data_IF_022958210653
#
_entry.id   IF_022958210653
#
_cell.length_a   1.000
_cell.length_b   1.000
_cell.length_c   1.000
_cell.angle_alpha   90.00
_cell.angle_beta   90.00
_cell.angle_gamma   90.00
#
_symmetry.space_group_name_H-M   'P 1'
#
loop_
_entity.id
_entity.type
_entity.pdbx_description
1 polymer ?
#
# COMPACT_ATOMS: atom_id res chain seq x y z
N UNK A 1 16.06 14.75 -9.19
CA UNK A 1 15.83 13.25 -8.06
C UNK A 1 14.80 13.58 -6.62
N UNK A 2 13.62 13.99 -6.61
CA UNK A 2 13.19 14.13 -5.70
C UNK A 2 11.80 12.74 -5.39
N UNK A 3 12.35 12.72 -3.82
CA UNK A 3 11.39 11.24 -3.39
C UNK A 3 10.28 11.91 -3.01
N UNK A 4 8.88 11.42 -3.51
CA UNK A 4 7.98 11.45 -3.13
C UNK A 4 6.97 11.19 -1.65
N UNK A 5 6.77 11.74 -0.84
CA UNK A 5 5.75 10.91 0.16
C UNK A 5 4.00 11.01 0.53
N UNK A 6 3.73 10.26 0.34
CA UNK A 6 2.25 10.37 0.60
C UNK A 6 2.06 9.55 1.58
N UNK A 7 0.79 9.78 2.09
CA UNK A 7 -0.26 8.97 3.16
C UNK A 7 -1.38 8.82 1.95
N UNK A 8 -2.00 7.77 2.75
CA UNK A 8 -3.39 7.01 2.45
C UNK A 8 -3.83 6.16 3.06
N UNK A 9 -5.30 6.19 2.70
CA UNK A 9 -5.78 4.96 3.51
C UNK A 9 -7.02 4.42 2.43
N UNK A 10 -7.31 3.08 2.58
CA UNK A 10 -8.24 1.96 1.92
C UNK A 10 -9.42 3.07 2.61
N UNK A 11 -10.40 2.75 1.43
CA UNK A 11 -11.63 2.92 2.00
C UNK A 11 -12.32 2.15 3.16
N UNK A 12 -13.42 2.62 3.82
CA UNK A 12 -13.62 1.84 5.10
C UNK A 12 -14.75 0.77 4.58
N UNK A 13 -15.27 1.35 3.49
CA UNK A 13 -16.26 -0.68 2.96
C UNK A 13 -15.16 -1.16 1.62
N UNK A 14 -14.21 -0.88 1.61
CA UNK A 14 -13.36 -1.53 0.48
C UNK A 14 -12.00 -2.55 0.73
N UNK A 15 -11.63 -3.56 0.13
CA UNK A 15 -10.73 -4.10 0.55
C UNK A 15 -10.17 -3.34 -0.99
N UNK A 16 -8.29 -3.11 -0.86
CA UNK A 16 -8.12 -2.43 -1.87
C UNK A 16 -6.65 -3.73 -1.82
N UNK A 17 -6.12 -3.78 -3.14
CA UNK A 17 -4.93 -4.64 -3.92
C UNK A 17 -4.62 -3.56 -4.70
N UNK A 18 -2.76 -3.55 -4.34
CA UNK A 18 -1.83 -2.59 -4.88
C UNK A 18 -0.96 -3.25 -5.49
N UNK A 19 -0.66 -3.30 -7.26
CA UNK A 19 -0.20 -4.05 -8.18
C UNK A 19 1.12 -2.98 -8.52
N UNK A 20 2.66 -3.11 -8.66
CA UNK A 20 3.16 -2.29 -9.00
C UNK A 20 3.98 -2.55 -10.36
N UNK A 21 4.30 -1.66 -10.49
CA UNK A 21 5.44 -1.56 -12.12
C UNK A 21 6.04 -2.34 -11.98
N UNK A 22 6.99 -2.56 -13.09
CA UNK A 22 8.31 -3.46 -13.23
C UNK A 22 9.35 -2.43 -12.75
N UNK A 23 9.17 -1.67 -12.80
CA UNK A 23 10.02 -0.38 -12.88
C UNK A 23 10.20 0.26 -11.15
N UNK A 24 9.66 -0.08 -10.29
CA UNK A 24 9.42 0.38 -9.19
C UNK A 24 9.78 0.30 -8.13
N UNK A 25 10.11 1.82 -7.56
CA UNK A 25 11.34 2.02 -6.27
C UNK A 25 10.92 2.73 -5.49
N UNK A 26 10.71 2.38 -4.36
CA UNK A 26 10.38 2.81 -3.13
C UNK A 26 10.24 2.30 -1.88
N UNK A 27 9.41 2.77 -1.06
CA UNK A 27 9.00 1.63 0.66
C UNK A 27 7.50 2.28 0.39
N UNK A 28 6.97 0.71 1.55
CA UNK A 28 5.85 1.11 2.17
C UNK A 28 5.61 1.25 3.36
N UNK A 29 5.32 1.85 3.92
CA UNK A 29 5.73 1.69 5.70
C UNK A 29 6.72 0.93 6.18
N UNK A 30 7.64 1.82 5.53
CA UNK A 30 9.36 1.53 5.97
C UNK A 30 9.84 0.03 5.07
N UNK A 31 8.87 -0.38 4.71
CA UNK A 31 9.61 -2.03 3.36
C UNK A 31 9.80 -1.98 1.97
N UNK A 32 10.68 -2.60 1.19
CA UNK A 32 11.14 -1.94 0.01
C UNK A 32 9.69 -2.33 -0.70
N UNK A 33 9.57 -1.94 -1.75
CA UNK A 33 8.70 -2.48 -3.16
C UNK A 33 9.73 -2.95 -3.86
N UNK A 34 9.50 -4.10 -4.24
CA UNK A 34 10.06 -4.75 -5.57
C UNK A 34 9.28 -5.49 -6.40
N UNK A 35 9.56 -6.10 -7.86
CA UNK A 35 8.38 -6.33 -8.53
C UNK A 35 8.18 -7.95 -8.07
N UNK A 36 7.06 -8.19 -7.79
CA UNK A 36 6.65 -9.37 -7.93
C UNK A 36 6.00 -9.17 -6.37
N UNK A 37 6.04 -7.65 -5.17
CA UNK A 37 5.46 -7.85 -4.08
C UNK A 37 3.97 -7.50 -4.69
N UNK A 38 3.07 -7.30 -4.01
CA UNK A 38 1.72 -6.96 -4.23
C UNK A 38 1.47 -6.58 -2.67
N UNK A 39 0.53 -5.08 -2.44
CA UNK A 39 0.05 -5.52 -1.02
C UNK A 39 -1.20 -5.38 -1.35
N UNK A 40 -1.57 -6.14 -0.24
CA UNK A 40 -3.28 -6.15 -0.03
C UNK A 40 -3.96 -5.50 1.79
N UNK A 41 -4.75 -4.56 1.12
CA UNK A 41 -5.26 -3.31 2.56
C UNK A 41 -6.55 -3.62 2.97
N UNK A 42 -6.95 -4.18 3.97
CA UNK A 42 -8.13 -4.17 4.98
C UNK A 42 -9.12 -3.21 4.87
N UNK A 43 -10.34 -2.65 4.70
CA UNK A 43 -10.98 -1.52 4.84
C UNK A 43 -10.24 -0.73 6.14
N UNK A 44 -10.14 0.58 5.88
CA UNK A 44 -9.45 1.79 6.37
C UNK A 44 -8.17 1.71 6.64
N UNK A 45 -7.58 0.11 6.23
CA UNK A 45 -6.03 0.13 6.36
C UNK A 45 -4.88 1.59 5.97
N UNK A 46 -4.14 2.07 6.86
CA UNK A 46 -3.31 2.80 6.41
C UNK A 46 -1.93 2.94 5.66
N UNK A 47 -1.62 3.02 4.43
CA UNK A 47 -0.42 2.81 4.19
C UNK A 47 0.59 4.39 3.92
N UNK A 48 1.93 4.47 3.66
CA UNK A 48 2.65 5.43 3.58
C UNK A 48 3.83 4.93 2.79
N UNK A 49 3.71 6.12 1.28
CA UNK A 49 4.88 5.73 0.13
C UNK A 49 5.44 6.55 0.08
N UNK A 50 6.50 5.90 0.49
CA UNK A 50 8.38 7.03 -0.53
C UNK A 50 8.12 6.34 -1.61
N UNK A 51 8.12 7.31 -2.80
CA UNK A 51 7.96 6.91 -3.92
C UNK A 51 9.53 7.29 -4.83
N UNK A 52 9.70 7.05 -5.45
CA UNK A 52 10.85 7.72 -6.40
C UNK A 52 10.89 7.53 -7.76
N UNK A 53 11.63 8.54 -8.61
CA UNK A 53 11.00 8.36 -10.43
C UNK A 53 10.67 7.46 -10.71
N UNK A 54 9.39 7.09 -11.77
CA UNK A 54 9.02 5.89 -12.01
C UNK A 54 8.53 5.10 -11.70
N UNK A 55 7.93 5.38 -10.25
CA UNK A 55 6.88 4.61 -9.58
C UNK A 55 5.57 4.55 -10.49
N UNK A 56 4.97 3.20 -10.89
CA UNK A 56 3.74 3.20 -11.15
C UNK A 56 3.03 1.67 -10.58
N UNK A 57 1.80 2.22 -9.93
CA UNK A 57 0.65 1.37 -9.72
C UNK A 57 -0.48 1.19 -9.79
N UNK A 58 -1.35 -0.19 -10.08
CA UNK A 58 -2.35 -0.45 -10.08
C UNK A 58 -3.04 -0.60 -8.70
N UNK A 59 -4.18 0.54 -8.12
CA UNK A 59 -4.89 -0.39 -7.25
C UNK A 59 -6.50 -0.49 -7.88
N UNK A 60 -6.49 -2.01 -7.40
CA UNK A 60 -7.70 -2.67 -7.33
C UNK A 60 -8.39 -2.15 -6.47
N UNK A 61 -9.77 -1.89 -6.63
CA UNK A 61 -11.23 -2.03 -5.32
C UNK A 61 -11.81 -2.50 -5.33
N UNK A 62 -11.95 -3.51 -4.35
CA UNK A 62 -13.40 -4.27 -4.61
C UNK A 62 -13.79 -4.15 -3.01
N UNK A 63 -15.34 -4.72 -2.70
CA UNK A 63 -16.21 -4.62 -1.77
C UNK A 63 -15.93 -6.10 -1.36
N UNK A 64 -15.73 -6.18 -0.37
CA UNK A 64 -15.15 -7.95 0.59
C UNK A 64 -16.49 -8.74 -0.21
N UNK A 65 -17.62 -8.63 0.16
CA UNK A 65 -18.59 -9.35 -0.28
C UNK A 65 -18.45 -10.00 -1.36
N UNK A 66 -17.81 -8.81 -2.52
CA UNK A 66 -18.16 -9.53 -4.01
C UNK A 66 -17.01 -10.71 -4.07
N UNK A 67 -15.88 -10.27 -3.60
CA UNK A 67 -15.09 -11.27 -3.42
C UNK A 67 -15.04 -12.82 -2.70
N UNK A 68 -15.69 -12.33 -1.52
CA UNK A 68 -16.42 -14.20 -0.90
C UNK A 68 -17.02 -14.55 -1.72
N UNK A 69 -18.48 -13.41 -2.60
CA UNK A 69 -19.73 -14.63 -3.29
C UNK A 69 -18.77 -15.07 -4.59
N UNK A 70 -17.84 -14.37 -5.30
CA UNK A 70 -16.91 -15.03 -6.55
C UNK A 70 -16.37 -16.24 -6.02
N UNK A 71 -15.48 -16.16 -5.01
CA UNK A 71 -15.06 -17.46 -4.37
C UNK A 71 -16.14 -18.62 -4.35
N UNK A 72 -17.14 -18.15 -3.67
CA UNK A 72 -18.01 -19.50 -3.31
C UNK A 72 -18.80 -19.86 -4.30
N UNK A 73 -18.96 -19.01 -5.25
CA UNK A 73 -19.63 -19.47 -6.75
C UNK A 73 -18.93 -20.55 -7.27
N UNK A 74 -18.08 -20.50 -7.44
CA UNK A 74 -16.63 -21.11 -8.10
C UNK A 74 -16.06 -22.55 -7.36
N UNK A 75 -16.83 -22.35 -6.72
CA UNK A 75 -16.18 -23.99 -5.21
C UNK A 75 -15.17 -24.31 -5.06
N UNK A 76 -14.64 -22.76 -4.76
CA UNK A 76 -12.94 -22.47 -4.11
C UNK A 76 -12.91 -23.00 -3.14
N UNK A 77 -12.55 -24.11 -2.72
CA UNK A 77 -12.05 -24.12 -1.56
C UNK A 77 -10.89 -23.39 -0.78
N UNK A 78 -10.07 -23.30 -2.00
CA UNK A 78 -8.70 -22.60 -1.44
C UNK A 78 -8.69 -21.42 -1.00
N UNK A 79 -8.64 -21.56 0.28
CA UNK A 79 -8.53 -19.92 1.36
C UNK A 79 -7.79 -18.63 0.37
N UNK A 80 -8.37 -18.01 0.11
CA UNK A 80 -8.02 -16.91 -0.75
C UNK A 80 -7.92 -15.96 0.52
N UNK A 81 -6.83 -15.76 1.17
CA UNK A 81 -6.83 -14.82 2.56
C UNK A 81 -7.14 -13.35 2.14
N UNK A 82 -7.91 -12.92 3.03
CA UNK A 82 -8.43 -11.55 2.77
C UNK A 82 -7.37 -11.20 3.93
N UNK A 83 -7.37 -9.91 3.80
CA UNK A 83 -6.30 -9.22 4.71
C UNK A 83 -7.23 -8.68 6.13
N UNK A 84 -6.47 -8.55 6.99
CA UNK A 84 -6.84 -7.66 8.29
C UNK A 84 -5.88 -6.66 8.50
N UNK A 85 -5.54 -6.07 7.32
CA UNK A 85 -4.71 -4.90 7.97
C UNK A 85 -3.87 -4.24 7.01
N UNK A 86 -2.80 -3.87 6.65
CA UNK A 86 -1.81 -3.73 5.22
C UNK A 86 -0.81 -5.07 5.29
N UNK A 87 -0.90 -5.89 4.41
CA UNK A 87 -0.06 -7.05 4.46
C UNK A 87 0.70 -6.70 2.73
N UNK A 88 1.75 -7.14 2.83
CA UNK A 88 3.11 -7.77 1.50
C UNK A 88 3.00 -8.38 1.37
N UNK A 89 2.32 -8.68 0.53
CA UNK A 89 2.43 -10.31 -0.36
C UNK A 89 3.32 -10.12 -1.18
N UNK A 90 3.99 -11.28 -1.47
CA UNK A 90 4.90 -12.15 -2.74
C UNK A 90 4.56 -13.03 -3.47
N UNK A 91 4.28 -12.86 -4.44
CA UNK A 91 3.50 -13.31 -5.93
C UNK A 91 4.50 -13.47 -6.95
N UNK A 92 4.30 -14.41 -7.68
CA UNK A 92 5.12 -14.89 -8.67
C UNK A 92 5.38 -13.38 -9.87
N UNK A 93 6.08 -12.91 -9.94
CA UNK A 93 6.72 -11.60 -10.82
C UNK A 93 5.99 -11.65 -12.16
N UNK A 94 5.74 -13.21 -13.03
CA UNK A 94 5.17 -12.92 -14.06
C UNK A 94 3.42 -13.24 -13.95
N UNK A 95 3.43 -12.98 -13.19
CA UNK A 95 1.59 -13.08 -12.82
C UNK A 95 1.48 -11.67 -12.54
N UNK A 96 1.80 -11.02 -11.38
CA UNK A 96 1.97 -9.92 -10.90
C UNK A 96 2.18 -8.99 -12.32
N UNK A 97 3.55 -8.74 -12.85
CA UNK A 97 3.61 -8.01 -14.45
C UNK A 97 2.01 -8.16 -15.35
N UNK A 98 1.46 -9.41 -15.97
CA UNK A 98 0.43 -9.81 -16.35
C UNK A 98 -0.46 -8.61 -15.40
N UNK A 99 -0.57 -8.67 -14.48
CA UNK A 99 -2.20 -8.33 -13.53
C UNK A 99 -1.81 -6.48 -13.81
N UNK A 100 -0.65 -6.38 -13.68
CA UNK A 100 -0.37 -4.90 -13.92
C UNK A 100 -0.38 -4.33 -15.10
N UNK A 101 -0.16 -5.24 -15.99
CA UNK A 101 -0.45 -4.77 -17.61
C UNK A 101 -1.35 -4.39 -17.78
N UNK A 102 -2.22 -5.82 -17.84
CA UNK A 102 -3.62 -6.04 -17.96
C UNK A 102 -4.32 -4.52 -17.17
N UNK A 103 -4.16 -4.34 -16.05
CA UNK A 103 -5.13 -2.96 -15.26
C UNK A 103 -4.54 -1.79 -16.13
N UNK A 104 -3.49 -1.86 -16.30
CA UNK A 104 -2.92 -0.12 -17.17
C UNK A 104 -3.55 -0.50 -18.37
N UNK A 105 -3.88 -1.60 -19.00
CA UNK A 105 -4.55 -1.54 -20.34
C UNK A 105 -5.84 -1.06 -19.90
N UNK A 106 -6.39 -1.76 -19.45
CA UNK A 106 -8.03 -1.19 -18.83
C UNK A 106 -8.24 0.31 -18.31
N UNK A 107 -7.00 0.86 -17.70
CA UNK A 107 -7.43 2.21 -17.47
C UNK A 107 -6.80 3.07 -18.58
N UNK A 108 -6.26 2.75 -19.58
CA UNK A 108 -6.16 3.41 -20.59
C UNK A 108 -6.75 3.37 -21.68
N UNK A 109 -7.70 2.65 -22.08
CA UNK A 109 -8.71 2.15 -23.06
C UNK A 109 -9.94 2.89 -22.05
N UNK A 110 -10.03 2.50 -21.15
CA UNK A 110 -11.28 3.62 -20.28
C UNK A 110 -10.97 5.49 -20.65
N UNK A 111 -9.92 5.23 -20.21
CA UNK A 111 -9.28 6.96 -20.21
C UNK A 111 -9.75 7.29 -22.10
N UNK A 112 -9.73 6.62 -23.12
CA UNK A 112 -9.18 6.81 -24.26
C UNK A 112 -10.69 6.67 -24.88
N UNK A 113 -11.58 5.72 -24.13
CA UNK A 113 -12.85 5.33 -24.62
C UNK A 113 -13.89 5.22 -23.67
N UNK A 114 -14.34 6.40 -22.94
CA UNK A 114 -15.47 6.54 -21.54
C UNK A 114 -16.86 5.90 -22.20
N UNK A 115 -17.23 5.92 -23.34
CA UNK A 115 -18.82 5.14 -23.62
C UNK A 115 -18.36 3.96 -23.41
N UNK A 116 -17.51 3.69 -24.12
CA UNK A 116 -17.13 1.64 -24.17
C UNK A 116 -17.34 0.96 -22.79
N UNK A 117 -17.74 1.61 -21.24
CA UNK A 117 -17.62 1.40 -20.37
C UNK A 117 -18.90 1.76 -19.72
N UNK A 118 -19.08 3.21 -19.79
CA UNK A 118 -20.68 3.73 -19.67
C UNK A 118 -21.72 3.28 -20.01
N UNK A 119 -21.94 2.90 -21.72
CA UNK A 119 -22.60 2.93 -22.21
C UNK A 119 -23.30 1.36 -22.71
N UNK A 120 -22.09 0.44 -22.46
CA UNK A 120 -22.04 -0.98 -22.45
C UNK A 120 -21.50 -1.65 -21.13
N UNK A 121 -22.80 -1.93 -20.85
CA UNK A 121 -22.61 -3.02 -19.40
C UNK A 121 -22.15 -4.13 -19.78
N UNK A 122 -22.14 -4.64 -20.76
CA UNK A 122 -21.71 -6.62 -21.36
C UNK A 122 -20.21 -6.39 -20.95
N UNK A 123 -19.73 -4.75 -21.63
CA UNK A 123 -18.03 -5.09 -21.36
C UNK A 123 -17.53 -4.86 -20.53
N UNK A 124 -18.22 -3.83 -19.38
CA UNK A 124 -17.88 -3.70 -17.74
C UNK A 124 -17.72 -4.88 -17.14
N UNK A 125 -18.84 -5.78 -17.20
CA UNK A 125 -18.82 -7.04 -16.61
C UNK A 125 -18.09 -7.87 -16.97
N UNK A 126 -17.41 -8.04 -18.27
CA UNK A 126 -17.04 -9.08 -18.58
C UNK A 126 -15.46 -8.39 -18.49
N UNK A 127 -14.80 -7.05 -18.32
CA UNK A 127 -13.69 -6.43 -17.54
C UNK A 127 -13.64 -6.70 -16.33
N UNK A 128 -14.39 -6.71 -15.58
CA UNK A 128 -14.93 -7.32 -13.90
C UNK A 128 -14.22 -8.26 -13.74
N UNK A 129 -15.03 -9.43 -14.87
CA UNK A 129 -15.01 -10.97 -14.36
C UNK A 129 -13.23 -11.44 -14.38
N UNK A 130 -12.80 -10.96 -15.63
CA UNK A 130 -11.25 -11.02 -16.16
C UNK A 130 -10.43 -10.20 -14.80
N UNK A 131 -10.63 -8.95 -13.95
CA UNK A 131 -9.98 -8.96 -13.65
C UNK A 131 -10.28 -9.16 -12.09
N UNK A 132 -11.38 -9.91 -11.60
CA UNK A 132 -11.47 -10.94 -10.38
C UNK A 132 -10.89 -12.20 -10.83
N UNK A 133 -10.92 -12.62 -11.58
CA UNK A 133 -9.54 -14.44 -12.41
C UNK A 133 -8.53 -13.91 -11.95
N UNK A 134 -7.98 -12.89 -12.92
CA UNK A 134 -6.41 -12.58 -12.89
C UNK A 134 -5.78 -12.00 -11.15
N UNK A 135 -7.10 -11.58 -10.74
CA UNK A 135 -6.45 -11.42 -9.04
C UNK A 135 -6.51 -12.47 -8.09
N UNK A 136 -7.58 -13.06 -8.24
CA UNK A 136 -7.64 -14.45 -7.80
C UNK A 136 -6.55 -15.69 -7.85
N UNK A 137 -6.23 -15.60 -9.01
CA UNK A 137 -5.10 -16.00 -9.64
C UNK A 137 -3.61 -15.70 -9.11
N UNK A 138 -3.66 -14.79 -9.35
CA UNK A 138 -2.40 -13.88 -8.09
C UNK A 138 -2.37 -14.08 -6.73
N UNK A 139 -3.48 -14.31 -6.10
CA UNK A 139 -3.92 -14.20 -4.86
C UNK A 139 -3.53 -15.65 -4.19
N UNK A 140 -3.80 -16.46 -4.82
CA UNK A 140 -3.82 -18.28 -4.82
C UNK A 140 -2.51 -18.09 -4.71
N UNK A 141 -1.47 -17.75 -5.48
CA UNK A 141 0.09 -17.90 -5.62
C UNK A 141 0.75 -16.97 -4.56
N UNK A 142 -0.17 -16.10 -3.48
CA UNK A 142 0.66 -15.43 -3.09
C UNK A 142 1.16 -15.98 -1.64
N UNK A 143 2.29 -15.91 -1.13
CA UNK A 143 2.92 -16.26 0.40
C UNK A 143 3.30 -14.71 0.56
N UNK A 144 2.96 -14.97 2.08
CA UNK A 144 3.54 -14.21 3.15
C UNK A 144 5.08 -13.90 2.89
N UNK A 145 5.00 -12.29 2.90
CA UNK A 145 6.82 -12.03 2.93
C UNK A 145 7.61 -12.35 4.36
N UNK A 146 8.00 -13.26 4.31
CA UNK A 146 8.85 -12.92 5.60
C UNK A 146 9.85 -11.58 5.96
N UNK A 147 9.67 -11.34 6.97
CA UNK A 147 9.62 -10.13 7.41
C UNK A 147 11.55 -10.47 8.08
N UNK A 148 12.54 -9.93 7.58
CA UNK A 148 13.83 -9.66 7.99
C UNK A 148 13.91 -9.09 9.20
N UNK A 149 14.94 -9.10 9.89
CA UNK A 149 15.10 -8.45 10.65
C UNK A 149 15.50 -7.17 10.77
N UNK A 150 16.04 -6.88 9.64
CA UNK A 150 16.31 -4.98 9.22
C UNK A 150 14.82 -4.66 8.60
N UNK A 151 13.82 -5.41 7.79
CA UNK A 151 12.90 -4.68 7.61
C UNK A 151 12.34 -4.80 8.77
N UNK A 152 12.05 -5.54 9.77
CA UNK A 152 11.08 -5.44 11.32
C UNK A 152 11.13 -4.36 11.77
N UNK A 153 12.68 -3.70 11.74
CA UNK A 153 13.22 -2.75 12.48
C UNK A 153 13.03 -1.26 11.20
N UNK A 154 12.64 -1.83 10.39
CA UNK A 154 12.06 -0.26 9.18
C UNK A 154 10.75 -0.58 9.13
N UNK A 155 9.75 -1.19 9.98
CA UNK A 155 8.45 -1.08 10.14
C UNK A 155 8.16 -0.26 11.16
N UNK A 156 9.08 -0.80 12.07
CA UNK A 156 9.50 -0.52 13.96
C UNK A 156 9.80 1.29 13.86
N UNK A 157 10.35 1.45 13.15
CA UNK A 157 10.80 3.12 12.41
C UNK A 157 9.37 3.84 11.82
N UNK A 158 8.98 3.33 11.16
CA UNK A 158 7.53 3.58 10.28
C UNK A 158 6.72 3.86 10.93
N UNK A 159 6.63 3.05 12.13
CA UNK A 159 5.72 3.20 12.84
C UNK A 159 5.47 4.70 14.09
N UNK A 160 6.85 4.58 14.55
CA UNK A 160 7.42 5.16 15.50
C UNK A 160 7.20 6.59 14.83
N UNK A 161 7.58 7.18 13.97
CA UNK A 161 7.42 8.62 13.18
C UNK A 161 5.90 8.47 13.13
N UNK A 162 5.33 7.57 12.40
CA UNK A 162 3.70 7.93 12.32
C UNK A 162 3.04 8.26 13.57
N UNK A 163 3.68 8.04 14.55
CA UNK A 163 2.71 7.89 16.18
C UNK A 163 3.21 9.64 16.62
N UNK A 164 4.53 9.72 16.08
CA UNK A 164 4.88 11.09 16.24
C UNK A 164 4.36 12.14 15.41
N UNK A 165 4.32 11.96 14.21
CA UNK A 165 3.54 12.48 13.14
C UNK A 165 2.15 13.07 13.81
N UNK A 166 1.44 12.13 13.99
CA UNK A 166 -0.12 12.11 14.54
C UNK A 166 -0.06 12.88 15.92
N UNK A 167 1.00 12.52 16.41
CA UNK A 167 1.31 13.70 17.91
C UNK A 167 1.12 14.97 17.47
N UNK A 168 1.78 15.46 17.23
CA UNK A 168 2.65 17.01 16.36
C UNK A 168 1.58 17.22 15.49
N UNK A 169 0.73 16.89 14.61
CA UNK A 169 -0.41 17.17 14.30
C UNK A 169 -1.57 17.49 15.01
N UNK A 170 -1.95 16.82 16.03
CA UNK A 170 -2.73 16.82 17.14
C UNK A 170 -2.44 18.28 17.56
N UNK A 171 -1.17 18.61 18.05
CA UNK A 171 -0.93 19.78 19.01
C UNK A 171 -0.25 20.85 18.04
N UNK A 172 -0.22 21.59 16.86
CA UNK A 172 -0.04 22.20 15.87
C UNK A 172 -0.64 23.57 16.46
N UNK A 173 0.76 24.36 16.66
CA UNK A 173 0.63 26.22 17.74
C UNK A 173 1.27 25.78 19.09
N UNK A 174 1.53 24.11 19.84
CA UNK A 174 2.13 23.68 20.91
C UNK A 174 3.89 24.19 20.71
N UNK A 175 4.19 24.46 21.95
CA UNK A 175 6.18 24.28 21.68
C UNK A 175 6.15 22.84 22.09
N UNK A 176 6.26 22.31 20.87
CA UNK A 176 6.74 20.78 21.32
C UNK A 176 8.55 21.20 20.73
N UNK A 177 8.94 19.99 22.19
CA UNK A 177 10.38 19.84 21.89
C UNK A 177 10.81 18.04 21.65
N UNK A 178 11.91 17.76 21.20
CA UNK A 178 12.13 16.37 20.75
C UNK A 178 11.83 15.39 21.92
N UNK A 179 12.16 15.97 23.45
CA UNK A 179 11.81 15.62 24.78
C UNK A 179 10.56 14.61 24.39
N UNK A 180 9.37 15.71 24.41
CA UNK A 180 7.93 15.50 24.29
C UNK A 180 7.41 14.10 23.32
N UNK A 181 8.02 14.14 22.39
CA UNK A 181 7.95 13.01 21.25
C UNK A 181 8.76 11.94 21.37
N UNK A 182 9.82 11.99 22.26
CA UNK A 182 10.65 10.58 22.49
C UNK A 182 9.36 9.98 23.64
N UNK A 183 8.98 10.36 24.65
CA UNK A 183 8.04 10.43 25.43
C UNK A 183 6.62 9.94 25.10
N UNK A 184 6.61 10.27 23.88
CA UNK A 184 4.98 9.69 23.18
C UNK A 184 5.36 8.69 22.66
N UNK A 185 6.28 8.16 22.11
CA UNK A 185 6.66 6.88 21.58
C UNK A 185 7.88 5.86 22.29
N UNK A 186 8.27 6.49 23.88
CA UNK A 186 8.99 5.63 24.48
C UNK A 186 9.88 5.49 24.22
N UNK A 187 10.80 5.93 23.51
CA UNK A 187 11.87 6.09 22.82
C UNK A 187 13.02 7.02 23.14
N UNK A 188 14.78 6.38 22.69
CA UNK A 188 15.65 7.46 23.37
C UNK A 188 15.86 8.53 22.01
N UNK A 189 16.29 9.66 22.55
CA UNK A 189 16.33 10.85 20.74
C UNK A 189 16.94 9.77 19.97
N UNK A 190 18.06 9.50 20.16
CA UNK A 190 18.79 8.94 19.09
C UNK A 190 18.05 7.73 18.23
N UNK A 191 17.26 6.89 19.24
CA UNK A 191 16.65 5.95 18.09
C UNK A 191 15.24 7.10 17.30
N UNK A 192 15.02 7.81 18.32
CA UNK A 192 14.01 8.58 16.96
C UNK A 192 14.83 9.16 15.96
N UNK A 193 15.71 9.79 16.44
CA UNK A 193 16.78 10.53 14.81
C UNK A 193 17.02 9.75 14.22
N UNK A 194 17.18 8.17 14.30
CA UNK A 194 17.94 6.98 13.48
C UNK A 194 16.25 6.90 12.59
N UNK A 195 15.41 6.77 13.32
CA UNK A 195 13.62 6.36 12.86
C UNK A 195 13.31 7.52 11.63
N UNK A 196 13.59 8.95 12.14
CA UNK A 196 13.63 10.25 11.17
C UNK A 196 14.13 10.16 10.14
N UNK A 197 15.43 10.09 10.00
CA UNK A 197 16.55 9.90 9.24
C UNK A 197 16.23 9.17 8.38
N UNK A 198 15.84 7.90 8.70
CA UNK A 198 15.85 6.20 7.80
C UNK A 198 14.59 6.22 7.32
N UNK A 199 13.46 6.91 7.86
CA UNK A 199 11.98 7.14 7.26
C UNK A 199 11.66 8.65 6.17
N UNK A 200 12.05 9.69 6.97
CA UNK A 200 11.64 10.92 6.30
C UNK A 200 12.75 11.31 5.74
N UNK A 201 13.98 10.81 6.04
CA UNK A 201 15.24 11.40 5.88
C UNK A 201 15.90 13.19 6.33
N UNK A 202 15.25 13.60 7.21
CA UNK A 202 15.38 14.43 7.88
C UNK A 202 15.17 14.67 9.53
N UNK A 203 15.81 15.12 10.03
CA UNK A 203 15.62 15.40 11.82
C UNK A 203 14.60 15.49 12.30
N UNK A 204 13.96 14.84 13.52
CA UNK A 204 13.03 15.13 14.18
C UNK A 204 13.10 17.09 14.70
N UNK A 205 14.16 17.31 14.89
CA UNK A 205 13.94 19.06 15.29
C UNK A 205 13.55 19.66 13.87
N UNK A 206 13.75 19.12 12.26
CA UNK A 206 14.14 20.00 11.09
C UNK A 206 12.55 19.19 10.87
N UNK A 207 11.46 18.09 11.15
CA UNK A 207 10.36 18.45 11.03
C UNK A 207 9.46 19.27 12.00
N UNK A 208 9.71 19.45 12.95
CA UNK A 208 9.37 20.22 14.39
C UNK A 208 9.45 21.81 13.33
N UNK A 209 10.44 22.19 12.98
CA UNK A 209 10.65 23.37 12.41
C UNK A 209 9.63 23.91 11.11
N UNK A 210 9.21 22.89 10.23
CA UNK A 210 8.55 22.74 9.45
C UNK A 210 7.02 22.57 9.39
N UNK A 211 6.51 22.09 10.44
CA UNK A 211 4.91 22.36 11.04
C UNK A 211 4.32 23.03 11.59
#
# INVERSE_FOLDING_TARGET
NQRIRSRTSAREDLLAYVVFGPQVRGTVNGLPVEPGVMLAAAPGAEARFVTEPGWQSITVMLHPQHLRTHLITRHSESEVHLPCGLETLKVNGKRVGQLFDWGKRLVDTAARQPALFNERPEVRMAAQVELFEALITALREAQDVDVTRSERKRQAYSRMVKTVEDHALAHVGDHLHVTDLCNVVGASERTLENAFKGIMGITPVAYLIRL
#
